data_IF_553784172135
#
_entry.id   IF_553784172135
#
_cell.length_a   1.000
_cell.length_b   1.000
_cell.length_c   1.000
_cell.angle_alpha   90.00
_cell.angle_beta   90.00
_cell.angle_gamma   90.00
#
_symmetry.space_group_name_H-M   'P 1'
#
loop_
_entity.id
_entity.type
_entity.pdbx_description
1 polymer ?
#
# COMPACT_ATOMS: atom_id res chain seq x y z
N UNK A 1 -14.28 -17.79 -1.48
CA UNK A 1 -14.10 -17.11 -2.75
C UNK A 1 -13.30 -16.05 -2.60
N UNK A 2 -11.70 -16.11 -3.16
CA UNK A 2 -10.85 -15.17 -3.21
C UNK A 2 -10.95 -13.45 -3.73
N UNK A 3 -11.93 -12.96 -3.29
CA UNK A 3 -11.49 -11.48 -3.80
C UNK A 3 -12.07 -11.21 -5.53
N UNK A 4 -13.73 -11.54 -5.93
CA UNK A 4 -13.81 -11.08 -6.73
C UNK A 4 -14.51 -9.58 -6.10
N UNK A 5 -14.06 -8.75 -7.21
CA UNK A 5 -14.21 -7.59 -7.42
C UNK A 5 -15.47 -7.53 -7.65
N UNK A 6 -16.47 -6.36 -6.46
CA UNK A 6 -17.33 -6.14 -6.83
C UNK A 6 -17.90 -5.21 -8.00
N UNK A 7 -19.09 -5.47 -8.55
CA UNK A 7 -18.83 -4.12 -9.78
C UNK A 7 -18.76 -3.12 -9.42
N UNK A 8 -19.10 -1.90 -8.34
CA UNK A 8 -18.47 -0.43 -7.79
C UNK A 8 -16.49 -0.72 -7.99
N UNK A 9 -16.19 -1.39 -7.02
CA UNK A 9 -14.68 -2.08 -7.42
C UNK A 9 -13.89 -2.56 -8.62
N UNK A 10 -14.74 -3.03 -10.03
CA UNK A 10 -14.47 -3.15 -11.21
C UNK A 10 -14.52 -1.76 -11.92
N UNK A 11 -15.47 -1.02 -11.62
CA UNK A 11 -15.92 0.01 -12.17
C UNK A 11 -14.46 1.40 -11.78
N UNK A 12 -14.31 1.35 -10.37
CA UNK A 12 -13.46 2.27 -9.98
C UNK A 12 -12.36 1.80 -10.69
N UNK A 13 -11.28 0.35 -10.44
CA UNK A 13 -10.28 0.05 -11.11
C UNK A 13 -10.20 0.37 -12.77
N UNK A 14 -11.25 0.36 -13.40
CA UNK A 14 -11.35 0.92 -15.24
C UNK A 14 -11.20 1.90 -15.11
N UNK A 15 -11.99 2.99 -13.85
CA UNK A 15 -11.43 4.45 -14.12
C UNK A 15 -9.76 4.63 -13.97
N UNK A 16 -9.38 4.37 -13.30
CA UNK A 16 -8.06 4.85 -12.59
C UNK A 16 -6.72 4.17 -13.47
N UNK A 17 -7.33 2.44 -13.68
CA UNK A 17 -6.27 2.07 -14.82
C UNK A 17 -6.21 2.72 -16.00
N UNK A 18 -7.02 3.37 -16.82
CA UNK A 18 -7.07 4.28 -17.67
C UNK A 18 -7.11 5.65 -17.83
N UNK A 19 -7.17 6.18 -16.38
CA UNK A 19 -6.51 7.74 -15.86
C UNK A 19 -4.80 7.42 -16.03
N UNK A 20 -4.57 6.54 -15.36
CA UNK A 20 -2.98 5.86 -15.01
C UNK A 20 -2.11 5.85 -16.51
N UNK A 21 -2.94 4.83 -16.97
CA UNK A 21 -2.48 4.72 -18.77
C UNK A 21 -2.78 6.30 -20.06
N UNK A 22 -3.91 7.03 -19.84
CA UNK A 22 -3.77 8.07 -20.21
C UNK A 22 -2.35 9.04 -19.94
N UNK A 23 -2.39 9.37 -18.49
CA UNK A 23 -1.88 10.77 -18.00
C UNK A 23 -0.06 10.01 -17.40
N UNK A 24 -0.64 9.07 -17.64
CA UNK A 24 1.34 8.36 -17.35
C UNK A 24 1.55 7.63 -18.71
N UNK A 25 1.92 6.56 -18.19
CA UNK A 25 1.99 5.22 -20.01
C UNK A 25 2.00 4.52 -19.29
N UNK A 26 2.37 3.12 -19.93
CA UNK A 26 2.36 1.46 -19.89
C UNK A 26 2.84 0.94 -19.01
N UNK A 27 4.16 1.66 -18.36
CA UNK A 27 5.13 1.19 -17.26
C UNK A 27 4.06 1.74 -16.01
N UNK A 28 3.58 2.94 -16.25
CA UNK A 28 2.45 3.03 -14.80
C UNK A 28 1.55 2.40 -14.68
N UNK A 29 0.87 1.33 -15.74
CA UNK A 29 -0.35 0.63 -15.79
C UNK A 29 -0.02 -0.87 -15.09
N UNK A 30 1.51 -0.79 -15.80
CA UNK A 30 1.99 -2.03 -15.57
C UNK A 30 2.47 -2.49 -13.62
N UNK A 31 2.94 -1.03 -13.32
CA UNK A 31 3.25 -0.88 -11.63
C UNK A 31 1.97 -1.01 -11.30
N UNK A 32 1.00 -0.57 -10.88
CA UNK A 32 -0.38 -0.45 -10.80
C UNK A 32 -1.00 -2.09 -10.40
N UNK A 33 -0.43 -2.58 -11.55
CA UNK A 33 -1.27 -4.06 -11.74
C UNK A 33 -0.40 -5.09 -10.85
N UNK A 34 1.21 -5.01 -10.96
CA UNK A 34 2.16 -5.64 -9.85
C UNK A 34 1.42 -5.47 -8.64
N UNK A 35 1.10 -4.33 -8.45
CA UNK A 35 0.62 -3.98 -6.54
C UNK A 35 -0.54 -4.63 -6.58
N UNK A 36 -1.35 -4.66 -7.56
CA UNK A 36 -2.90 -5.66 -7.43
C UNK A 36 -2.62 -6.85 -7.12
N UNK A 37 -1.32 -7.41 -8.20
CA UNK A 37 -1.16 -9.21 -7.82
C UNK A 37 -0.51 -9.48 -6.96
N UNK A 38 0.53 -8.46 -6.28
CA UNK A 38 1.37 -8.59 -5.18
C UNK A 38 0.27 -8.71 -3.91
N UNK A 39 -0.87 -7.72 -4.04
CA UNK A 39 -1.83 -7.48 -2.81
C UNK A 39 -2.67 -9.06 -2.78
N UNK A 40 -3.27 -9.35 -4.29
CA UNK A 40 -4.10 -10.45 -4.34
C UNK A 40 -3.36 -11.66 -3.60
N UNK A 41 -1.99 -11.65 -3.75
CA UNK A 41 -1.05 -12.90 -3.34
C UNK A 41 -0.73 -13.25 -2.13
N UNK A 42 -0.32 -11.50 -1.77
CA UNK A 42 -0.46 -11.46 -0.30
C UNK A 42 -1.47 -12.19 0.62
N UNK A 43 -2.95 -11.40 0.46
CA UNK A 43 -4.01 -11.83 1.05
C UNK A 43 -4.42 -13.51 0.70
N UNK A 44 -4.12 -14.19 -0.30
CA UNK A 44 -4.26 -15.35 -0.42
C UNK A 44 -3.59 -16.31 0.57
N UNK A 45 -2.15 -15.87 0.75
CA UNK A 45 -1.08 -16.50 1.78
C UNK A 45 -1.86 -16.57 3.42
N UNK A 46 -1.56 -17.86 3.76
CA UNK A 46 -2.03 -18.03 5.17
C UNK A 46 -3.45 -18.03 5.25
N UNK A 47 -4.34 -18.18 4.29
CA UNK A 47 -5.68 -18.04 4.07
C UNK A 47 -6.34 -18.50 5.22
N UNK A 48 -5.79 -19.93 5.06
CA UNK A 48 -6.98 -20.74 6.66
C UNK A 48 -6.51 -20.07 8.05
N UNK A 49 -5.04 -20.20 7.79
CA UNK A 49 -5.08 -19.29 9.51
C UNK A 49 -5.29 -18.14 9.77
N UNK A 50 -5.35 -16.83 8.56
CA UNK A 50 -6.32 -15.87 8.90
C UNK A 50 -7.33 -16.14 9.11
N UNK A 51 -8.15 -16.65 8.16
CA UNK A 51 -9.63 -17.14 8.94
C UNK A 51 -10.10 -17.80 10.15
N UNK A 52 -9.23 -19.04 10.67
CA UNK A 52 -9.17 -19.51 12.09
C UNK A 52 -8.97 -18.22 13.16
N UNK A 53 -7.78 -17.18 12.63
CA UNK A 53 -7.72 -16.23 13.63
C UNK A 53 -8.61 -15.24 13.67
N UNK A 54 -9.70 -14.99 12.52
CA UNK A 54 -10.83 -14.15 13.17
C UNK A 54 -10.54 -12.92 12.16
N UNK A 55 -9.17 -12.12 11.89
CA UNK A 55 -9.05 -11.61 10.88
C UNK A 55 -10.06 -11.25 9.56
N UNK A 56 -10.25 -12.03 8.95
CA UNK A 56 -11.01 -11.93 7.56
C UNK A 56 -12.28 -11.39 7.86
N UNK A 57 -12.43 -9.86 7.92
CA UNK A 57 -13.88 -9.39 7.82
C UNK A 57 -13.53 -9.34 6.12
N UNK A 58 -15.28 -8.75 5.91
CA UNK A 58 -15.87 -8.70 4.75
C UNK A 58 -14.94 -6.83 4.18
N UNK A 59 -13.97 -7.01 3.57
CA UNK A 59 -13.36 -5.86 3.25
C UNK A 59 -14.13 -5.69 1.63
N UNK A 60 -14.98 -4.27 1.76
CA UNK A 60 -15.89 -4.02 1.20
C UNK A 60 -14.64 -3.69 -0.13
N UNK A 61 -14.82 -4.36 -1.21
CA UNK A 61 -14.12 -4.57 -1.69
C UNK A 61 -13.44 -3.18 -2.82
N UNK A 62 -14.80 -2.57 -3.39
CA UNK A 62 -14.43 -1.12 -4.03
C UNK A 62 -14.05 -0.43 -2.68
N UNK A 63 -14.01 -0.15 -1.72
CA UNK A 63 -13.34 0.70 -0.53
C UNK A 63 -11.65 0.38 -0.79
N UNK A 64 -11.21 -0.75 -0.69
CA UNK A 64 -9.84 -1.26 -0.48
C UNK A 64 -9.67 -0.46 -2.25
N UNK A 65 -10.28 -0.56 -3.17
CA UNK A 65 -9.85 -0.20 -4.76
C UNK A 65 -9.71 1.43 -4.59
N UNK A 66 -10.45 1.82 -4.14
CA UNK A 66 -10.65 3.82 -3.45
C UNK A 66 -9.97 4.00 -2.82
N UNK A 67 -9.03 3.39 -2.06
CA UNK A 67 -7.80 3.47 -0.60
C UNK A 67 -7.18 3.89 -1.08
N UNK A 68 -6.96 2.84 -2.07
CA UNK A 68 -5.08 2.09 -2.51
C UNK A 68 -4.83 3.03 -3.63
N UNK A 69 -5.86 3.08 -4.78
CA UNK A 69 -5.82 3.47 -5.91
C UNK A 69 -6.06 4.96 -6.54
N UNK A 70 -7.09 5.80 -5.54
CA UNK A 70 -6.96 7.18 -5.65
C UNK A 70 -6.02 7.74 -5.97
N UNK A 71 -5.01 7.70 -5.11
CA UNK A 71 -3.62 9.09 -4.68
C UNK A 71 -3.03 8.70 -5.42
N UNK A 72 -2.58 7.12 -5.78
CA UNK A 72 -1.59 7.04 -6.88
C UNK A 72 -2.40 7.72 -8.24
N UNK A 73 -3.47 7.34 -8.83
CA UNK A 73 -4.21 7.95 -10.07
C UNK A 73 -3.89 10.13 -9.17
N UNK A 74 -4.27 10.39 -8.63
CA UNK A 74 -4.33 11.62 -8.20
C UNK A 74 -2.84 12.32 -9.03
N UNK A 75 -1.89 11.54 -7.79
CA UNK A 75 -0.58 11.41 -7.78
C UNK A 75 -0.16 11.71 -9.61
N UNK A 76 -0.31 10.84 -10.32
CA UNK A 76 -0.24 10.59 -11.73
C UNK A 76 -1.17 11.76 -12.51
N UNK A 77 -2.05 12.06 -12.36
CA UNK A 77 -2.66 13.19 -13.01
C UNK A 77 -2.53 14.43 -12.70
N UNK A 78 -1.67 14.63 -11.10
CA UNK A 78 -0.74 16.09 -11.09
C UNK A 78 0.74 16.19 -11.68
N UNK A 79 1.18 14.62 -11.67
CA UNK A 79 2.63 14.74 -12.14
C UNK A 79 2.44 15.22 -13.88
N UNK A 80 1.32 14.87 -14.50
CA UNK A 80 1.22 15.16 -15.87
C UNK A 80 1.26 16.85 -16.05
N UNK A 81 0.42 17.47 -15.62
CA UNK A 81 0.27 18.43 -15.67
C UNK A 81 1.32 19.76 -14.86
N UNK A 82 1.91 19.27 -13.55
CA UNK A 82 3.01 20.25 -13.04
C UNK A 82 4.78 19.15 -13.28
N UNK A 83 4.48 18.27 -14.58
CA UNK A 83 5.81 17.68 -14.55
C UNK A 83 7.12 17.28 -13.46
N UNK A 84 6.34 16.32 -12.42
CA UNK A 84 6.67 15.83 -11.06
C UNK A 84 7.47 14.29 -11.44
N UNK A 85 7.19 13.97 -13.14
CA UNK A 85 7.66 12.55 -13.79
C UNK A 85 7.52 11.91 -12.69
N UNK A 86 8.19 10.37 -12.77
CA UNK A 86 6.78 8.99 -12.02
C UNK A 86 7.60 8.71 -10.87
N UNK A 87 8.66 9.36 -10.31
CA UNK A 87 8.80 8.86 -8.35
C UNK A 87 7.87 8.91 -7.52
N UNK A 88 7.25 10.18 -7.47
CA UNK A 88 6.29 10.31 -6.58
C UNK A 88 5.05 9.43 -6.51
N UNK A 89 5.02 8.78 -7.87
CA UNK A 89 3.68 7.56 -7.91
C UNK A 89 4.14 6.73 -8.02
N UNK A 90 5.69 6.28 -7.78
CA UNK A 90 6.09 4.73 -7.64
C UNK A 90 6.15 4.80 -5.54
N UNK A 91 6.60 5.76 -5.67
CA UNK A 91 6.52 5.63 -3.96
C UNK A 91 5.43 6.08 -3.34
N UNK A 92 4.33 6.50 -3.53
CA UNK A 92 2.88 6.31 -2.98
C UNK A 92 2.40 4.92 -2.95
N UNK A 93 2.72 4.08 -4.66
CA UNK A 93 2.32 2.45 -5.01
C UNK A 93 3.35 1.59 -3.98
N UNK A 94 4.58 2.24 -3.46
CA UNK A 94 5.62 1.09 -2.58
C UNK A 94 4.96 1.53 -1.67
N UNK A 95 4.53 2.25 -0.80
CA UNK A 95 3.62 2.95 0.38
C UNK A 95 2.52 2.04 0.52
N UNK A 96 1.44 2.07 -0.42
CA UNK A 96 0.09 1.07 -0.09
C UNK A 96 0.81 -0.27 -0.20
N UNK A 97 1.57 -0.52 -0.90
CA UNK A 97 2.06 -2.78 -1.15
C UNK A 97 2.66 -2.73 0.35
N UNK A 98 3.83 -1.62 0.94
CA UNK A 98 3.99 -1.95 2.07
C UNK A 98 3.11 -2.12 3.54
N UNK A 99 2.11 -1.07 3.01
CA UNK A 99 1.18 -1.50 4.18
C UNK A 99 0.24 -2.72 4.11
N UNK A 100 -0.24 -2.99 2.77
CA UNK A 100 -0.54 -4.38 2.43
C UNK A 100 0.11 -5.65 2.97
N UNK A 101 1.55 -5.61 2.69
CA UNK A 101 2.16 -7.12 3.03
C UNK A 101 2.37 -6.46 4.51
N UNK A 102 2.44 -5.80 5.53
CA UNK A 102 2.66 -5.90 6.71
C UNK A 102 1.34 -6.37 7.35
N UNK A 103 0.21 -5.82 6.82
CA UNK A 103 -1.78 -6.16 6.75
C UNK A 103 -1.67 -8.02 7.02
N UNK A 104 -1.38 -8.31 5.54
CA UNK A 104 -2.20 -9.75 5.43
C UNK A 104 -0.95 -10.40 5.35
N UNK A 105 0.54 -10.68 5.27
CA UNK A 105 1.43 -11.39 5.69
C UNK A 105 2.35 -11.46 7.45
N UNK A 106 2.24 -9.89 7.15
CA UNK A 106 2.70 -9.74 8.84
C UNK A 106 1.89 -10.17 9.80
N UNK A 107 0.83 -10.43 9.59
CA UNK A 107 -0.39 -11.21 10.96
C UNK A 107 -0.16 -12.24 10.83
N UNK A 108 0.39 -13.04 10.21
CA UNK A 108 1.33 -14.92 10.30
C UNK A 108 1.97 -15.12 11.04
N UNK A 109 2.96 -14.12 11.67
CA UNK A 109 4.15 -14.36 12.75
C UNK A 109 4.14 -13.08 13.95
N UNK A 110 5.42 -13.36 14.83
CA UNK A 110 5.53 -12.80 15.62
C UNK A 110 4.03 -11.71 16.71
N UNK A 111 5.17 -11.12 17.25
CA UNK A 111 3.83 -10.57 18.55
C UNK A 111 4.07 -9.36 18.56
N UNK A 112 2.60 -8.65 17.68
CA UNK A 112 2.72 -7.62 17.71
C UNK A 112 1.86 -6.59 18.88
N UNK A 113 2.84 -5.74 19.57
CA UNK A 113 2.63 -4.64 20.23
C UNK A 113 1.83 -3.45 20.04
N UNK A 114 1.23 -3.06 20.50
CA UNK A 114 0.30 -1.90 20.01
C UNK A 114 1.34 -0.58 20.22
N UNK A 115 1.26 0.81 19.58
CA UNK A 115 1.81 1.69 19.56
C UNK A 115 1.26 2.83 21.05
N UNK A 116 0.26 2.47 21.04
CA UNK A 116 -0.76 3.63 22.41
C UNK A 116 -0.58 2.79 23.58
N UNK A 117 -0.65 1.48 23.50
CA UNK A 117 0.22 1.17 25.21
C UNK A 117 1.17 0.15 25.12
N UNK A 118 1.53 0.16 24.11
CA UNK A 118 2.84 -0.38 24.43
C UNK A 118 2.97 -1.90 25.10
N UNK A 119 1.76 -2.62 24.91
CA UNK A 119 1.76 -4.03 25.05
C UNK A 119 1.46 -5.09 23.64
N UNK A 120 1.80 -5.96 24.47
CA UNK A 120 1.24 -7.21 23.46
C UNK A 120 -0.37 -6.89 23.24
N UNK A 121 -0.80 -7.61 21.92
CA UNK A 121 -2.44 -7.05 21.34
C UNK A 121 -2.71 -8.13 20.19
N UNK A 122 -3.68 -8.56 20.19
CA UNK A 122 -4.40 -9.58 19.27
C UNK A 122 -3.52 -8.89 17.40
N UNK A 123 -2.98 -10.27 16.81
CA UNK A 123 -3.02 -10.26 15.64
C UNK A 123 -4.16 -9.40 14.63
N UNK A 124 -3.06 -8.42 13.51
CA UNK A 124 -4.80 -7.52 13.51
C UNK A 124 -5.51 -6.39 13.87
N UNK A 125 -4.67 -6.44 14.91
CA UNK A 125 -4.92 -5.14 15.50
C UNK A 125 -4.30 -3.84 14.82
N UNK A 126 -5.30 -2.68 14.64
CA UNK A 126 -4.84 -1.29 13.98
C UNK A 126 -4.03 -0.75 15.12
N UNK A 127 -3.41 -0.62 14.29
CA UNK A 127 -1.96 -0.08 15.01
C UNK A 127 -0.83 -0.39 16.15
N UNK A 128 -1.04 -1.86 15.69
CA UNK A 128 -0.16 -2.48 16.22
C UNK A 128 1.13 -3.12 15.20
N UNK A 129 2.24 -2.93 15.91
CA UNK A 129 4.04 -3.05 14.96
C UNK A 129 4.09 -4.85 15.92
N UNK A 130 4.52 -5.77 14.80
CA UNK A 130 5.41 -7.07 14.91
C UNK A 130 6.52 -6.96 14.11
N UNK A 131 7.20 -7.75 14.84
CA UNK A 131 8.75 -7.81 13.61
C UNK A 131 8.81 -8.44 12.43
N UNK A 132 7.30 -9.47 11.66
CA UNK A 132 7.47 -9.71 11.30
C UNK A 132 6.72 -8.28 10.40
N UNK A 133 5.63 -7.89 10.59
CA UNK A 133 5.09 -7.23 9.99
C UNK A 133 5.99 -5.66 9.27
N UNK A 134 7.20 -5.61 10.38
CA UNK A 134 8.01 -5.14 10.01
C UNK A 134 8.51 -5.34 8.81
N UNK A 135 9.35 -6.88 8.77
CA UNK A 135 9.74 -7.15 7.74
C UNK A 135 9.10 -7.43 6.35
N UNK A 136 8.20 -7.60 6.59
CA UNK A 136 6.99 -7.99 5.01
C UNK A 136 6.78 -6.15 4.66
N UNK A 137 6.42 -5.53 5.41
CA UNK A 137 6.63 -3.98 4.90
C UNK A 137 7.44 -3.48 3.73
N UNK A 138 8.47 -3.61 4.41
CA UNK A 138 9.93 -3.14 4.12
C UNK A 138 10.09 -4.66 2.70
N UNK A 139 9.64 -5.89 2.88
CA UNK A 139 9.44 -6.60 1.71
C UNK A 139 8.87 -6.32 0.10
N UNK A 140 7.80 -5.33 0.95
CA UNK A 140 6.63 -4.89 -0.38
C UNK A 140 7.10 -3.73 -0.72
N UNK A 141 7.69 -2.81 -0.11
CA UNK A 141 8.13 -1.64 -0.62
C UNK A 141 9.40 -1.67 -1.36
N UNK A 142 10.57 -2.91 -1.44
CA UNK A 142 11.45 -2.99 -1.97
C UNK A 142 10.96 -3.68 -3.19
N UNK A 143 9.87 -4.50 -3.42
CA UNK A 143 9.45 -5.23 -4.34
C UNK A 143 9.11 -4.33 -5.64
N UNK A 144 8.38 -3.02 -5.29
CA UNK A 144 7.88 -2.28 -5.90
C UNK A 144 8.84 -0.93 -6.61
N UNK A 145 10.33 -1.14 -5.76
CA UNK A 145 11.70 -0.87 -5.91
C UNK A 145 12.10 -1.64 -7.08
N UNK A 146 12.09 -2.42 -7.04
CA UNK A 146 12.98 -3.37 -7.91
C UNK A 146 12.33 -3.17 -9.15
N UNK A 147 11.03 -3.38 -9.02
CA UNK A 147 10.31 -3.52 -10.49
C UNK A 147 10.11 -2.52 -11.11
N UNK A 148 10.31 -1.30 -10.38
CA UNK A 148 10.51 -0.14 -10.73
C UNK A 148 11.93 0.15 -11.55
N UNK A 149 13.17 -0.43 -11.56
CA UNK A 149 13.95 -0.24 -11.83
C UNK A 149 13.86 -0.31 -13.32
N UNK A 150 13.50 -1.77 -13.61
CA UNK A 150 12.89 -2.58 -14.93
C UNK A 150 11.77 -1.63 -15.75
N UNK A 151 10.97 -0.89 -15.07
CA UNK A 151 9.88 -0.30 -16.05
C UNK A 151 9.73 1.17 -15.79
N UNK A 152 10.72 1.48 -15.44
CA UNK A 152 11.17 3.30 -15.69
C UNK A 152 12.59 3.54 -15.76
N UNK A 153 13.52 2.51 -15.69
CA UNK A 153 15.02 2.82 -15.63
C UNK A 153 15.28 3.11 -14.59
N UNK A 154 14.55 3.37 -13.48
CA UNK A 154 15.31 4.06 -12.10
C UNK A 154 16.86 3.43 -11.69
N UNK A 155 17.83 3.94 -11.25
CA UNK A 155 18.65 3.83 -11.05
C UNK A 155 18.45 2.69 -9.62
N UNK A 156 19.45 2.04 -8.88
CA UNK A 156 19.41 1.16 -7.31
C UNK A 156 19.62 2.14 -6.56
N UNK A 157 19.70 3.43 -6.23
CA UNK A 157 19.77 4.35 -5.67
C UNK A 157 18.77 4.79 -5.66
N UNK A 158 17.57 5.06 -6.53
CA UNK A 158 16.11 5.46 -6.61
C UNK A 158 15.48 4.49 -5.88
N UNK A 159 15.69 3.36 -6.15
CA UNK A 159 15.11 2.17 -5.78
C UNK A 159 15.26 2.51 -4.30
N UNK A 160 16.02 2.17 -3.99
CA UNK A 160 16.17 2.05 -2.37
C UNK A 160 15.65 3.36 -1.96
N UNK A 161 15.71 4.56 -2.10
CA UNK A 161 15.10 5.37 -2.09
C UNK A 161 13.38 5.30 -1.99
N UNK A 162 13.00 4.94 -3.04
CA UNK A 162 11.33 4.04 -3.23
C UNK A 162 11.20 3.16 -2.08
N UNK A 163 11.91 1.95 -2.12
CA UNK A 163 12.03 1.62 -0.57
C UNK A 163 11.86 2.15 0.63
N UNK A 164 12.81 3.14 0.76
CA UNK A 164 12.65 3.43 2.08
C UNK A 164 11.14 4.69 2.19
N UNK A 165 10.84 5.38 1.16
CA UNK A 165 9.79 5.97 1.16
C UNK A 165 8.48 4.91 1.61
N UNK A 166 8.39 3.74 0.56
CA UNK A 166 6.99 3.33 0.59
C UNK A 166 7.23 2.77 2.16
N UNK A 167 8.45 2.12 2.74
CA UNK A 167 8.37 1.93 3.85
C UNK A 167 7.79 2.92 5.28
N UNK A 168 8.26 3.85 5.00
CA UNK A 168 7.87 5.41 5.80
C UNK A 168 6.64 5.32 5.74
N UNK A 169 5.73 5.16 4.68
CA UNK A 169 4.33 5.29 4.49
C UNK A 169 3.62 4.05 5.27
N UNK A 170 4.29 3.00 5.16
CA UNK A 170 3.64 2.40 5.39
C UNK A 170 3.48 1.97 7.62
N UNK A 171 4.44 2.56 7.64
CA UNK A 171 5.25 3.13 9.41
C UNK A 171 3.68 4.40 9.76
N UNK A 172 3.86 5.20 9.01
CA UNK A 172 3.28 6.30 9.26
C UNK A 172 1.31 5.96 9.43
N UNK A 173 1.00 4.51 8.05
CA UNK A 173 -0.63 3.70 8.53
C UNK A 173 -0.67 3.44 9.69
N UNK A 174 0.69 2.60 10.49
CA UNK A 174 0.59 2.04 11.34
C UNK A 174 0.13 3.00 12.39
N UNK A 175 0.88 4.37 12.93
CA UNK A 175 1.04 5.78 13.84
C UNK A 175 -1.05 5.62 13.71
N UNK A 176 -1.30 6.04 12.20
CA UNK A 176 -2.54 6.52 12.48
C UNK A 176 -3.76 5.65 12.39
N UNK A 177 -3.53 3.72 12.39
CA UNK A 177 -4.16 2.87 13.05
C UNK A 177 -4.62 2.98 14.24
N UNK A 178 -3.57 3.93 15.28
CA UNK A 178 -3.86 3.82 16.31
C UNK A 178 -5.30 4.80 16.81
N UNK A 179 -5.43 5.62 16.00
CA UNK A 179 -6.75 6.38 15.70
C UNK A 179 -7.96 5.71 15.70
N UNK A 180 -7.23 4.96 14.59
CA UNK A 180 -8.51 4.17 13.65
C UNK A 180 -9.46 3.23 14.82
N UNK A 181 -8.23 2.36 15.90
CA UNK A 181 -8.60 1.75 17.07
C UNK A 181 -9.44 2.24 17.92
N UNK A 182 -9.06 3.89 17.86
CA UNK A 182 -10.10 4.58 18.43
C UNK A 182 -11.26 4.84 18.35
N UNK A 183 -11.87 4.69 17.12
CA UNK A 183 -12.86 5.24 16.60
C UNK A 183 -12.32 6.59 15.30
N UNK A 184 -11.68 6.87 15.26
CA UNK A 184 -11.61 8.20 14.58
C UNK A 184 -10.78 7.70 13.09
N UNK A 185 -12.14 7.52 11.94
CA UNK A 185 -11.18 7.11 10.41
C UNK A 185 -11.51 5.67 10.38
N UNK A 186 -11.13 5.17 9.44
CA UNK A 186 -10.98 4.02 8.95
C UNK A 186 -9.79 3.44 8.24
N UNK A 187 -9.44 1.90 7.82
CA UNK A 187 -8.65 1.47 7.47
C UNK A 187 -8.65 2.63 6.07
N UNK A 188 -9.48 2.41 5.30
CA UNK A 188 -9.24 3.47 4.14
C UNK A 188 -8.79 4.69 4.21
N UNK A 189 -8.88 5.35 5.08
CA UNK A 189 -7.89 6.85 5.45
C UNK A 189 -6.95 6.49 6.11
N UNK A 190 -6.29 5.57 6.64
CA UNK A 190 -4.92 5.24 7.05
C UNK A 190 -4.31 4.94 5.73
N UNK A 191 -4.89 3.86 4.75
CA UNK A 191 -4.28 3.63 3.67
C UNK A 191 -4.00 5.10 2.34
N UNK A 192 -4.98 5.80 2.73
CA UNK A 192 -4.69 6.64 1.67
C UNK A 192 -3.77 7.82 2.22
N UNK A 193 -3.26 8.15 3.65
CA UNK A 193 -2.31 8.85 4.57
C UNK A 193 -1.32 7.88 3.95
N UNK A 194 -0.89 6.65 4.04
CA UNK A 194 -0.18 6.16 3.63
C UNK A 194 0.54 5.90 2.73
N UNK A 195 -0.10 6.32 1.57
CA UNK A 195 -0.04 6.89 -0.16
C UNK A 195 -0.07 8.14 0.16
N UNK A 196 -0.04 8.78 0.59
CA UNK A 196 0.13 10.61 -0.02
C UNK A 196 1.63 10.78 1.13
N UNK A 197 1.72 9.95 1.91
CA UNK A 197 2.93 10.31 2.61
C UNK A 197 4.25 9.63 1.81
N UNK A 198 3.93 8.31 0.76
CA UNK A 198 5.02 8.16 -0.16
C UNK A 198 4.87 9.19 -0.79
N UNK A 199 3.82 9.60 -1.55
CA UNK A 199 4.02 10.47 -2.92
C UNK A 199 4.86 11.62 -2.47
N UNK A 200 4.71 12.21 -0.98
CA UNK A 200 5.36 13.54 -0.76
C UNK A 200 6.64 13.08 -0.76
N UNK A 201 7.16 12.13 0.25
CA UNK A 201 8.62 11.75 0.23
C UNK A 201 9.11 11.35 -1.09
N UNK A 202 8.37 10.80 -2.03
CA UNK A 202 8.74 10.89 -3.57
C UNK A 202 9.10 12.21 -4.27
N UNK A 203 8.06 13.37 -4.12
CA UNK A 203 8.51 15.06 -4.07
C UNK A 203 9.60 15.24 -3.72
N UNK A 204 9.91 14.98 -2.51
CA UNK A 204 10.96 15.64 -1.49
C UNK A 204 12.53 15.30 -2.68
N UNK A 205 12.29 13.63 -2.88
CA UNK A 205 13.20 13.07 -3.43
C UNK A 205 13.92 13.98 -4.92
N UNK A 206 12.71 14.38 -5.67
CA UNK A 206 13.15 14.90 -7.38
C UNK A 206 13.57 16.22 -7.39
N UNK A 207 12.78 17.38 -5.59
CA UNK A 207 13.31 18.35 -5.62
C UNK A 207 14.53 18.95 -5.59
#
# INVERSE_FOLDING_TARGET
MVAMLDKPGLALTFIFGLTILLLGDFSYLVLVFIFLLLSVLATKYGYYEKKEMGIYEHDRSWENVLSNGLVPTIVVALGYFLGWGPIPYICSIAAVTADKFASELGVLGGDPVSLDGLKEVAPGTSGAVSSTGTLMSLAGSAAVGIAAMFLFGITPNIALLVALAGFAGGLVDTLFGVFEEKGFGTKGTTNMICSIVGALIGLMVIA
#
